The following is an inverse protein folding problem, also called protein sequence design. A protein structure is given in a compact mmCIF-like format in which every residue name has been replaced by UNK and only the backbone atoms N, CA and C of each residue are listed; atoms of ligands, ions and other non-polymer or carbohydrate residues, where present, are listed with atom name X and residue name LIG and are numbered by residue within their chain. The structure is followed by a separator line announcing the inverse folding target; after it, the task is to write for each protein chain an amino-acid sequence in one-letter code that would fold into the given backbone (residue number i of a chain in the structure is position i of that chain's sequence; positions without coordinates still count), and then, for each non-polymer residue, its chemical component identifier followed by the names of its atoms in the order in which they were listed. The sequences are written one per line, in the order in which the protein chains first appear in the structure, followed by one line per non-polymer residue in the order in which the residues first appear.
data_IF_557357461785
#
_entry.id   IF_557357461785
#
_cell.length_a   1.000
_cell.length_b   1.000
_cell.length_c   1.000
_cell.angle_alpha   90.00
_cell.angle_beta   90.00
_cell.angle_gamma   90.00
#
_symmetry.space_group_name_H-M   'P 1'
#
loop_
_entity.id
_entity.type
_entity.pdbx_description
1 polymer ?
#
# COMPACT_ATOMS: atom_id res chain seq x y z
N UNK A 1 -32.14 -22.22 24.53
CA UNK A 1 -30.50 -22.98 24.55
C UNK A 1 -28.94 -22.18 25.04
N UNK A 2 -28.67 -22.52 26.05
CA UNK A 2 -27.58 -21.99 26.62
C UNK A 2 -26.59 -22.07 25.44
N UNK A 3 -26.09 -20.73 25.59
CA UNK A 3 -24.84 -20.40 24.86
C UNK A 3 -23.93 -20.75 25.39
N UNK A 4 -22.95 -21.46 25.30
CA UNK A 4 -21.92 -21.87 25.92
C UNK A 4 -21.19 -20.84 25.96
N UNK A 5 -20.67 -20.12 26.08
CA UNK A 5 -19.35 -19.25 26.33
C UNK A 5 -18.17 -19.16 26.71
N UNK A 6 -17.15 -19.70 26.32
CA UNK A 6 -15.43 -19.86 26.07
C UNK A 6 -15.12 -19.05 26.89
N UNK A 7 -14.76 -18.59 28.22
CA UNK A 7 -13.71 -17.80 28.69
C UNK A 7 -12.55 -18.04 28.22
N UNK A 8 -11.85 -19.12 28.10
CA UNK A 8 -10.49 -18.84 27.70
C UNK A 8 -10.16 -20.03 27.15
N UNK A 9 -9.83 -19.74 25.40
CA UNK A 9 -9.06 -21.24 24.92
C UNK A 9 -7.69 -21.17 24.29
N UNK A 10 -6.87 -22.20 24.02
CA UNK A 10 -5.34 -21.97 23.87
C UNK A 10 -5.44 -22.63 22.89
N UNK A 11 -4.75 -22.79 21.72
CA UNK A 11 -4.59 -23.39 20.32
C UNK A 11 -3.60 -24.06 20.67
N UNK A 12 -3.01 -25.16 20.96
CA UNK A 12 -1.19 -25.50 20.78
C UNK A 12 -1.47 -27.03 19.83
N UNK A 13 -2.39 -27.22 19.11
CA UNK A 13 -2.32 -28.18 18.03
C UNK A 13 -1.69 -27.65 16.63
N UNK A 14 -1.02 -29.06 16.17
CA UNK A 14 -0.47 -29.16 15.06
C UNK A 14 -1.64 -29.75 14.24
N UNK A 15 -1.43 -28.91 12.43
CA UNK A 15 -2.53 -29.00 11.88
C UNK A 15 -2.04 -29.74 10.42
N UNK A 16 -2.54 -30.22 9.85
CA UNK A 16 -2.51 -31.39 9.39
C UNK A 16 -2.54 -30.29 7.46
N UNK A 17 -2.20 -30.90 6.50
CA UNK A 17 -2.48 -30.23 4.95
C UNK A 17 -3.89 -29.46 4.61
N UNK A 18 -4.89 -30.57 4.86
CA UNK A 18 -6.34 -30.45 4.78
C UNK A 18 -7.12 -29.85 5.74
N UNK A 19 -6.37 -29.86 6.95
CA UNK A 19 -7.10 -29.17 8.31
C UNK A 19 -7.85 -28.01 7.89
N UNK A 20 -9.07 -27.96 8.58
CA UNK A 20 -9.63 -26.45 8.57
C UNK A 20 -10.48 -26.41 9.57
N UNK A 21 -10.12 -24.92 10.50
CA UNK A 21 -10.56 -24.45 11.50
C UNK A 21 -11.92 -23.30 11.22
N UNK A 22 -13.17 -23.75 11.56
CA UNK A 22 -14.15 -22.62 11.71
C UNK A 22 -14.68 -22.51 13.07
N UNK A 23 -14.43 -21.37 12.80
CA UNK A 23 -14.89 -20.34 14.76
C UNK A 23 -16.03 -19.50 14.12
N UNK A 24 -16.78 -20.29 13.15
CA UNK A 24 -18.16 -19.65 13.11
C UNK A 24 -19.10 -19.89 14.00
N UNK A 25 -19.87 -19.22 14.48
CA UNK A 25 -20.95 -18.71 15.50
C UNK A 25 -20.19 -19.03 17.26
N UNK A 26 -18.89 -19.20 17.12
CA UNK A 26 -17.96 -19.14 18.38
C UNK A 26 -18.00 -18.50 19.26
N UNK A 27 -18.95 -18.19 20.17
CA UNK A 27 -18.63 -17.14 21.39
C UNK A 27 -17.15 -17.50 22.81
N UNK A 28 -16.31 -16.52 22.60
CA UNK A 28 -15.33 -16.55 23.12
C UNK A 28 -14.72 -15.87 23.65
N UNK A 29 -14.41 -15.63 24.76
CA UNK A 29 -13.76 -14.57 25.72
C UNK A 29 -12.13 -13.50 25.20
N UNK A 30 -11.43 -15.13 25.26
CA UNK A 30 -10.11 -15.19 24.99
C UNK A 30 -9.56 -16.44 24.24
N UNK A 31 -8.97 -16.27 23.50
CA UNK A 31 -8.25 -17.23 22.26
C UNK A 31 -7.03 -16.72 22.21
N UNK A 32 -5.74 -17.47 23.06
CA UNK A 32 -4.65 -17.45 22.72
C UNK A 32 -4.02 -18.30 21.58
N UNK A 33 -3.93 -17.50 20.37
CA UNK A 33 -3.05 -18.21 19.36
C UNK A 33 -2.15 -17.28 18.69
N UNK A 34 -1.16 -17.19 17.75
CA UNK A 34 -0.49 -16.47 16.74
C UNK A 34 -1.35 -16.31 15.18
N UNK A 35 -1.43 -15.23 15.13
CA UNK A 35 -2.05 -15.60 13.27
C UNK A 35 -1.40 -16.53 12.63
N UNK A 36 0.03 -16.28 12.57
CA UNK A 36 0.62 -17.59 11.54
C UNK A 36 0.57 -18.87 11.88
N UNK A 37 -0.24 -19.11 13.05
CA UNK A 37 -0.23 -20.74 12.92
C UNK A 37 -1.84 -20.94 11.97
N UNK A 38 -2.65 -20.00 12.22
CA UNK A 38 -4.11 -19.98 11.87
C UNK A 38 -4.60 -19.85 11.08
N UNK A 39 -3.76 -18.70 10.17
CA UNK A 39 -3.92 -17.92 8.92
C UNK A 39 -4.68 -18.50 7.60
N UNK A 40 -3.78 -20.36 7.26
CA UNK A 40 -3.74 -20.55 6.57
C UNK A 40 -5.21 -21.90 6.64
N UNK A 41 -4.72 -22.12 7.88
CA UNK A 41 -6.29 -23.21 8.00
C UNK A 41 -7.91 -22.66 8.32
N UNK A 42 -8.01 -21.20 8.55
CA UNK A 42 -9.37 -20.58 8.82
C UNK A 42 -9.82 -20.33 8.12
N UNK A 43 -11.44 -20.69 7.86
CA UNK A 43 -12.01 -20.62 6.82
C UNK A 43 -12.91 -19.65 6.50
N UNK A 44 -12.56 -18.86 5.38
CA UNK A 44 -13.69 -17.20 5.91
C UNK A 44 -14.94 -17.32 6.04
N UNK A 45 -15.30 -16.63 7.32
CA UNK A 45 -16.37 -15.81 8.15
C UNK A 45 -16.04 -14.20 8.38
N UNK A 46 -16.99 -13.98 7.56
CA UNK A 46 -16.77 -12.25 8.05
C UNK A 46 -16.70 -12.36 9.31
N UNK A 47 -17.80 -12.92 10.64
CA UNK A 47 -18.13 -12.56 11.45
C UNK A 47 -16.64 -12.99 12.50
N UNK A 48 -16.24 -14.34 11.61
CA UNK A 48 -15.13 -15.19 12.96
C UNK A 48 -14.34 -14.15 12.41
N UNK A 49 -13.57 -13.14 11.54
CA UNK A 49 -12.30 -12.80 11.59
C UNK A 49 -12.51 -11.24 12.32
N UNK A 50 -13.69 -10.39 12.19
CA UNK A 50 -13.75 -9.65 13.04
C UNK A 50 -13.89 -9.70 14.69
N UNK A 51 -14.12 -11.06 14.76
CA UNK A 51 -13.97 -11.24 16.21
C UNK A 51 -12.36 -12.02 16.72
N UNK A 52 -11.62 -12.20 16.07
CA UNK A 52 -10.56 -12.43 15.98
C UNK A 52 -9.73 -11.19 16.12
N UNK A 53 -9.57 -10.57 15.09
CA UNK A 53 -9.62 -8.91 14.94
C UNK A 53 -9.26 -8.47 16.93
N UNK A 54 -10.89 -8.80 17.28
CA UNK A 54 -11.05 -8.03 18.75
C UNK A 54 -10.61 -8.92 19.78
N UNK A 55 -10.09 -9.97 19.72
CA UNK A 55 -9.30 -11.06 20.56
C UNK A 55 -7.70 -10.67 20.45
N UNK A 56 -7.18 -10.32 19.44
CA UNK A 56 -5.66 -10.03 19.01
C UNK A 56 -5.73 -8.52 19.83
N UNK A 57 -6.27 -7.40 20.08
CA UNK A 57 -6.91 -6.23 20.12
C UNK A 57 -6.46 -6.58 22.01
N UNK A 58 -7.62 -7.39 22.51
CA UNK A 58 -7.90 -7.82 24.02
C UNK A 58 -6.12 -7.99 24.34
N UNK A 59 -5.92 -9.12 23.75
CA UNK A 59 -4.46 -9.69 24.27
C UNK A 59 -3.62 -8.92 23.97
N UNK A 60 -3.71 -7.44 23.15
CA UNK A 60 -2.21 -6.63 23.34
C UNK A 60 -1.29 -7.88 21.76
N UNK A 61 -1.70 -8.19 21.18
CA UNK A 61 -1.26 -9.04 20.13
C UNK A 61 -1.57 -7.92 18.81
N UNK A 62 -0.74 -6.73 18.94
CA UNK A 62 -1.19 -5.72 17.85
C UNK A 62 -1.06 -6.04 16.05
N UNK A 63 0.14 -6.81 16.42
CA UNK A 63 0.65 -6.85 14.71
C UNK A 63 -0.09 -8.34 13.97
N UNK A 64 -0.62 -9.58 15.00
CA UNK A 64 -1.25 -10.08 14.96
C UNK A 64 -2.76 -9.66 14.25
N UNK A 65 -3.64 -9.07 14.91
CA UNK A 65 -4.80 -8.60 15.00
C UNK A 65 -4.40 -7.47 13.30
N UNK A 66 -3.64 -7.10 12.79
CA UNK A 66 -3.30 -6.09 11.74
C UNK A 66 -3.16 -7.01 10.70
N UNK A 67 -2.46 -7.80 10.82
CA UNK A 67 -2.60 -9.00 9.61
C UNK A 67 -3.45 -9.69 9.48
N UNK A 68 -4.53 -10.41 10.51
CA UNK A 68 -5.52 -10.78 10.42
C UNK A 68 -6.85 -10.32 9.83
N UNK A 69 -6.94 -8.55 10.14
CA UNK A 69 -7.68 -7.43 9.31
C UNK A 69 -7.04 -7.64 8.19
N UNK A 70 -5.94 -7.21 7.71
CA UNK A 70 -5.07 -6.85 6.05
C UNK A 70 -5.86 -8.30 5.45
N UNK A 71 -5.68 -9.51 6.09
CA UNK A 71 -6.31 -10.56 4.94
C UNK A 71 -7.90 -10.79 5.24
N UNK A 72 -8.41 -10.46 5.95
CA UNK A 72 -9.86 -10.31 6.05
C UNK A 72 -10.24 -9.10 4.70
N UNK A 73 -9.56 -8.30 4.66
CA UNK A 73 -10.08 -6.81 3.84
C UNK A 73 -9.48 -7.46 2.65
N UNK A 74 -8.34 -7.88 2.34
CA UNK A 74 -8.01 -8.16 1.04
C UNK A 74 -8.67 -9.61 0.42
N UNK A 75 -9.13 -10.47 1.48
CA UNK A 75 -10.67 -11.64 0.88
C UNK A 75 -11.37 -10.59 0.63
N UNK A 76 -11.66 -9.95 1.49
CA UNK A 76 -13.17 -8.96 1.11
C UNK A 76 -13.64 -8.58 -0.22
N UNK A 77 -12.02 -7.74 -0.74
CA UNK A 77 -12.10 -7.39 -1.95
C UNK A 77 -12.06 -8.46 -3.00
N UNK A 78 -11.01 -9.60 -2.94
CA UNK A 78 -11.03 -10.48 -4.21
C UNK A 78 -12.65 -11.05 -4.44
N UNK A 79 -13.28 -11.14 -3.08
CA UNK A 79 -14.53 -11.70 -3.48
C UNK A 79 -15.92 -11.00 -4.15
N UNK A 80 -15.35 -8.94 -4.20
CA UNK A 80 -16.29 -8.08 -4.96
C UNK A 80 -16.17 -8.12 -6.39
N UNK A 81 -17.06 -8.25 -7.06
CA UNK A 81 -17.01 -8.31 -8.41
C UNK A 81 -16.73 -7.02 -8.84
N UNK A 82 -15.86 -6.91 -10.27
CA UNK A 82 -15.73 -4.62 -10.42
C UNK A 82 -17.10 -4.29 -11.04
N UNK A 83 -17.85 -5.67 -11.68
CA UNK A 83 -19.15 -4.81 -12.55
C UNK A 83 -19.95 -6.11 -12.16
N UNK A 84 -21.21 -5.08 -11.52
CA UNK A 84 -22.14 -5.92 -11.18
C UNK A 84 -23.25 -5.39 -11.93
N UNK A 85 -23.93 -6.37 -12.38
CA UNK A 85 -25.62 -5.95 -13.61
C UNK A 85 -26.53 -5.56 -12.81
N UNK A 86 -26.47 -5.44 -11.36
CA UNK A 86 -27.32 -5.00 -10.41
C UNK A 86 -27.35 -3.38 -10.02
N UNK A 87 -26.24 -3.19 -9.90
CA UNK A 87 -25.55 -1.78 -9.56
C UNK A 87 -24.86 -1.25 -10.48
N UNK A 88 -24.36 -1.70 -11.49
CA UNK A 88 -23.60 -1.00 -12.38
C UNK A 88 -21.79 -0.82 -12.06
N UNK A 89 -21.03 0.13 -12.35
CA UNK A 89 -19.82 0.25 -12.30
C UNK A 89 -19.66 0.23 -10.69
N UNK A 90 -18.77 -0.40 -9.97
CA UNK A 90 -18.60 -0.12 -8.26
C UNK A 90 -17.22 0.43 -8.45
N UNK A 91 -17.66 1.44 -8.06
CA UNK A 91 -16.12 2.63 -7.92
C UNK A 91 -15.51 2.62 -6.41
N UNK A 92 -15.76 1.84 -5.73
CA UNK A 92 -15.30 1.24 -4.51
C UNK A 92 -14.43 0.32 -4.58
N UNK A 93 -14.13 -0.85 -5.88
CA UNK A 93 -12.88 -1.49 -6.00
C UNK A 93 -11.57 -0.61 -6.39
N UNK A 94 -11.67 -0.02 -7.36
CA UNK A 94 -10.57 0.84 -7.57
C UNK A 94 -10.45 1.75 -6.46
N UNK A 95 -11.01 2.46 -5.49
CA UNK A 95 -10.74 2.66 -4.28
C UNK A 95 -10.19 2.17 -3.09
N UNK A 96 -10.84 0.73 -3.30
CA UNK A 96 -9.86 -0.19 -2.31
C UNK A 96 -8.51 -0.30 -2.69
N UNK A 97 -8.67 -0.65 -4.08
CA UNK A 97 -6.95 -0.66 -4.88
C UNK A 97 -5.87 0.08 -4.17
N UNK A 98 -6.29 1.01 -4.39
CA UNK A 98 -5.58 2.66 -4.18
C UNK A 98 -5.12 2.32 -2.67
N UNK A 99 -5.89 1.94 -2.11
CA UNK A 99 -6.36 2.24 -0.44
C UNK A 99 -5.09 1.07 -0.10
N UNK A 100 -5.35 -0.22 -0.87
CA UNK A 100 -4.19 -1.12 -0.71
C UNK A 100 -2.91 -1.34 -1.42
N UNK A 101 -2.69 0.10 -1.98
CA UNK A 101 -1.65 -0.09 -2.67
C UNK A 101 -0.98 0.92 -1.84
N UNK A 102 -1.62 1.96 -1.94
CA UNK A 102 -0.61 3.84 -0.92
C UNK A 102 -0.38 3.34 0.52
N UNK A 103 -1.31 2.35 1.25
CA UNK A 103 -1.33 2.47 2.45
C UNK A 103 -1.52 1.04 3.06
N UNK A 104 -1.58 0.38 2.54
CA UNK A 104 -1.95 -1.19 2.93
C UNK A 104 -3.47 -1.32 3.88
N UNK A 105 -4.06 -0.62 3.34
CA UNK A 105 -5.24 -0.70 4.14
C UNK A 105 -5.32 0.32 5.30
N UNK A 106 -4.38 1.04 5.30
CA UNK A 106 -3.78 1.79 6.79
C UNK A 106 -3.64 1.22 7.97
N UNK A 107 -3.17 -0.03 7.74
CA UNK A 107 -1.78 -0.70 8.41
C UNK A 107 -0.79 -0.78 8.74
N UNK A 108 -0.10 -0.79 7.43
CA UNK A 108 1.48 -1.14 6.88
C UNK A 108 2.01 0.44 6.55
N UNK A 109 3.22 0.76 7.32
CA UNK A 109 3.26 2.13 6.86
C UNK A 109 4.35 2.15 5.75
N UNK A 110 4.95 1.10 5.62
CA UNK A 110 5.72 0.59 4.73
C UNK A 110 5.45 0.54 3.32
N UNK A 111 3.88 0.29 2.99
CA UNK A 111 3.41 0.57 1.98
C UNK A 111 3.62 1.95 1.39
N UNK A 112 3.07 2.91 2.43
CA UNK A 112 3.05 4.23 1.93
C UNK A 112 4.36 5.02 1.39
N UNK A 113 5.16 4.64 1.87
CA UNK A 113 7.30 4.60 1.92
C UNK A 113 7.46 4.44 0.69
N UNK A 114 7.21 3.03 0.08
CA UNK A 114 7.29 2.55 -1.13
C UNK A 114 6.73 2.75 -2.44
N UNK A 115 5.39 3.47 -1.91
CA UNK A 115 4.69 4.68 -2.80
C UNK A 115 5.44 5.49 -3.14
N UNK A 116 5.34 5.99 -1.95
CA UNK A 116 6.31 7.58 -2.50
C UNK A 116 7.70 7.39 -3.29
N UNK A 117 8.16 6.30 -2.87
CA UNK A 117 9.45 5.89 -3.82
C UNK A 117 9.03 5.53 -5.02
N UNK A 118 8.01 4.64 -5.16
CA UNK A 118 7.66 4.51 -6.64
C UNK A 118 6.97 5.72 -7.35
N UNK A 119 6.40 7.08 -6.63
CA UNK A 119 6.33 8.16 -7.32
C UNK A 119 6.99 8.69 -7.65
N UNK A 120 8.38 9.10 -6.53
CA UNK A 120 9.83 9.63 -7.83
C UNK A 120 10.18 9.20 -8.70
N UNK A 121 10.22 7.38 -9.06
CA UNK A 121 10.56 6.98 -10.49
C UNK A 121 9.39 7.52 -10.96
N UNK A 122 8.02 7.41 -11.52
CA UNK A 122 7.37 7.90 -12.26
C UNK A 122 7.65 9.30 -12.74
N UNK A 123 8.05 10.05 -11.12
CA UNK A 123 7.61 11.66 -12.03
C UNK A 123 9.25 11.82 -12.66
N UNK A 124 10.39 11.16 -11.86
CA UNK A 124 11.85 10.80 -12.46
C UNK A 124 11.64 11.02 -13.95
N UNK A 125 10.94 9.69 -13.89
CA UNK A 125 10.56 9.36 -15.57
C UNK A 125 9.88 10.32 -16.46
N UNK A 126 8.79 10.62 -16.50
CA UNK A 126 8.07 11.85 -16.57
C UNK A 126 8.90 13.03 -16.95
N UNK A 127 9.47 13.39 -15.83
CA UNK A 127 10.51 14.73 -16.06
C UNK A 127 11.67 14.66 -17.90
N UNK A 128 12.62 13.34 -17.20
CA UNK A 128 13.06 12.67 -18.35
C UNK A 128 12.61 12.67 -19.57
N UNK A 129 11.27 12.00 -19.90
CA UNK A 129 10.21 12.48 -21.39
C UNK A 129 10.44 13.91 -21.38
N UNK A 130 9.86 14.67 -20.83
CA UNK A 130 10.10 15.88 -20.79
C UNK A 130 10.99 16.33 -21.17
N UNK A 131 12.13 16.43 -20.72
CA UNK A 131 13.49 16.98 -21.10
C UNK A 131 14.00 16.47 -22.63
N UNK A 132 13.94 15.22 -23.07
CA UNK A 132 13.15 14.37 -24.60
C UNK A 132 12.82 15.30 -25.44
N UNK A 133 12.04 15.96 -25.05
CA UNK A 133 10.58 16.72 -26.02
C UNK A 133 10.93 18.31 -25.66
N UNK A 134 11.42 18.65 -24.99
CA UNK A 134 11.52 20.32 -24.51
C UNK A 134 12.78 20.93 -24.78
N UNK A 135 13.99 20.15 -24.83
CA UNK A 135 15.41 20.71 -24.74
C UNK A 135 16.11 20.11 -26.06
N UNK A 136 17.00 21.06 -26.35
CA UNK A 136 18.13 20.99 -27.54
C UNK A 136 19.19 19.61 -27.23
N UNK A 137 18.94 18.33 -26.37
CA UNK A 137 20.19 17.32 -26.22
C UNK A 137 20.08 16.42 -27.78
N UNK A 138 19.08 16.75 -28.48
CA UNK A 138 18.84 15.76 -30.03
C UNK A 138 20.67 16.76 -30.70
N UNK A 139 20.55 18.30 -30.69
CA UNK A 139 21.63 19.04 -31.13
C UNK A 139 23.00 18.33 -30.96
N UNK A 140 23.28 18.36 -29.70
CA UNK A 140 24.70 17.59 -29.13
C UNK A 140 24.84 16.15 -29.55
N UNK A 141 23.54 15.50 -29.36
CA UNK A 141 24.07 13.80 -29.89
C UNK A 141 24.40 13.80 -31.50
N UNK A 142 24.62 14.92 -32.62
CA UNK A 142 24.61 14.75 -33.97
C UNK A 142 26.36 15.05 -33.91
N UNK A 143 26.70 14.86 -32.87
CA UNK A 143 28.48 14.79 -33.28
C UNK A 143 29.22 14.49 -32.31
N UNK A 144 28.75 13.38 -31.48
CA UNK A 144 29.06 12.31 -30.44
C UNK A 144 29.05 10.56 -30.86
N UNK A 145 30.26 10.34 -30.30
CA UNK A 145 30.63 8.86 -30.32
C UNK A 145 29.65 7.87 -29.67
N UNK A 146 29.17 6.97 -29.96
CA UNK A 146 28.34 5.75 -29.51
C UNK A 146 28.70 5.93 -27.85
N UNK A 147 29.90 5.75 -27.62
CA UNK A 147 30.03 5.50 -25.92
C UNK A 147 29.72 7.04 -25.19
N UNK A 148 29.40 8.04 -25.44
CA UNK A 148 29.08 9.50 -25.21
C UNK A 148 27.77 9.58 -25.21
N UNK A 149 27.35 9.15 -25.85
CA UNK A 149 25.75 9.26 -26.30
C UNK A 149 25.16 8.30 -25.26
N UNK A 150 25.38 7.37 -25.19
CA UNK A 150 25.17 6.40 -23.85
C UNK A 150 25.08 6.92 -21.95
N UNK A 151 26.48 7.54 -22.57
CA UNK A 151 26.93 7.98 -21.04
C UNK A 151 26.15 9.43 -20.70
N UNK A 152 25.64 10.14 -21.76
CA UNK A 152 24.83 11.81 -21.78
C UNK A 152 23.11 11.24 -21.08
N UNK A 153 22.70 10.19 -22.17
CA UNK A 153 21.33 9.89 -21.97
C UNK A 153 21.41 8.92 -20.33
N UNK A 154 22.29 8.41 -19.68
CA UNK A 154 22.40 7.85 -18.17
C UNK A 154 22.57 9.06 -17.28
N UNK A 155 23.29 10.35 -17.49
CA UNK A 155 23.47 11.07 -17.16
C UNK A 155 21.88 12.47 -16.83
N UNK A 156 21.45 12.37 -18.13
CA UNK A 156 20.01 12.90 -18.29
C UNK A 156 18.86 12.14 -17.54
N UNK A 157 19.52 10.86 -17.47
CA UNK A 157 18.15 10.26 -16.33
C UNK A 157 17.83 10.46 -15.09
N UNK A 158 19.48 10.54 -14.52
CA UNK A 158 19.77 10.93 -13.52
C UNK A 158 19.63 12.26 -12.77
N UNK A 159 19.94 13.28 -13.40
CA UNK A 159 19.82 14.60 -13.60
C UNK A 159 17.91 14.22 -13.45
N UNK A 160 17.43 13.95 -14.40
CA UNK A 160 15.88 13.84 -13.88
C UNK A 160 15.47 13.20 -12.64
N UNK A 161 16.24 12.40 -12.24
CA UNK A 161 15.56 12.00 -11.20
C UNK A 161 15.95 12.77 -9.76
N UNK A 162 17.26 12.95 -9.88
CA UNK A 162 18.01 13.70 -8.46
C UNK A 162 16.76 15.39 -8.84
N UNK A 163 16.24 16.02 -9.76
CA UNK A 163 15.07 16.66 -9.72
C UNK A 163 13.20 16.59 -9.32
N UNK A 164 13.27 15.53 -9.48
CA UNK A 164 12.14 14.82 -9.04
C UNK A 164 12.19 14.43 -7.42
N UNK A 165 13.47 13.99 -7.03
CA UNK A 165 13.81 13.86 -5.91
C UNK A 165 13.39 15.44 -4.98
N UNK A 166 13.71 16.15 -5.63
CA UNK A 166 14.14 17.42 -5.26
C UNK A 166 12.86 17.97 -5.09
N UNK A 167 11.85 18.16 -5.88
CA UNK A 167 10.22 18.19 -5.97
C UNK A 167 9.88 17.53 -4.84
N UNK A 168 9.93 16.78 -4.71
CA UNK A 168 9.07 15.44 -3.81
C UNK A 168 9.89 15.93 -2.39
N UNK A 169 11.03 15.21 -2.10
CA UNK A 169 11.16 15.45 -0.67
C UNK A 169 11.32 17.06 -0.47
N UNK A 170 12.01 18.08 -0.69
CA UNK A 170 12.21 19.81 -0.69
C UNK A 170 11.22 20.40 -0.95
N UNK A 171 9.94 20.33 -1.70
CA UNK A 171 9.28 21.32 -2.24
C UNK A 171 9.38 22.17 -2.53
N UNK A 172 10.57 22.10 -3.82
CA UNK A 172 11.36 23.27 -4.39
C UNK A 172 10.76 23.28 -5.81
N UNK A 173 9.97 23.81 -6.61
CA UNK A 173 9.54 23.78 -7.66
C UNK A 173 9.49 25.02 -8.35
N UNK A 174 10.23 26.29 -7.58
CA UNK A 174 10.28 27.64 -8.12
C UNK A 174 10.65 28.11 -9.42
N UNK A 175 11.62 27.36 -9.86
CA UNK A 175 12.89 27.29 -10.50
C UNK A 175 12.69 26.66 -11.79
N UNK A 176 11.49 26.14 -12.06
CA UNK A 176 10.75 25.15 -13.13
C UNK A 176 10.27 26.35 -13.57
N UNK A 177 10.43 26.42 -15.20
CA UNK A 177 9.33 26.96 -15.69
C UNK A 177 8.95 25.92 -17.10
N UNK A 178 7.82 26.70 -17.58
CA UNK A 178 7.10 25.73 -18.71
C UNK A 178 6.43 24.77 -18.17
N UNK A 179 6.39 23.92 -19.14
CA UNK A 179 5.63 22.50 -19.39
C UNK A 179 6.02 22.00 -17.73
N UNK A 180 7.03 21.62 -17.66
CA UNK A 180 7.88 21.71 -15.91
C UNK A 180 7.15 21.30 -14.61
N UNK A 181 6.74 22.63 -14.91
CA UNK A 181 5.64 23.87 -13.56
C UNK A 181 4.86 22.56 -13.44
N UNK A 182 4.33 22.47 -14.33
CA UNK A 182 2.76 21.95 -14.69
C UNK A 182 3.32 20.54 -13.80
N UNK A 183 4.07 19.69 -14.58
CA UNK A 183 4.42 18.42 -13.54
C UNK A 183 4.81 18.24 -12.47
N UNK A 184 5.41 19.49 -11.70
CA UNK A 184 6.17 19.52 -10.66
C UNK A 184 4.71 19.98 -9.75
N UNK A 185 4.07 20.66 -10.20
CA UNK A 185 2.69 21.16 -9.19
C UNK A 185 1.81 19.73 -9.34
N UNK A 186 1.86 18.68 -9.86
CA UNK A 186 1.07 17.62 -9.86
C UNK A 186 1.69 16.92 -8.97
N UNK A 187 3.00 16.25 -8.85
CA UNK A 187 3.80 16.13 -7.94
C UNK A 187 3.83 16.59 -6.13
N UNK A 188 3.61 17.70 -6.14
CA UNK A 188 4.13 18.43 -5.11
C UNK A 188 2.73 18.41 -4.65
N UNK A 189 1.53 18.19 -5.16
CA UNK A 189 -0.04 17.59 -4.63
C UNK A 189 0.23 16.22 -4.05
N UNK A 190 1.20 15.46 -5.03
CA UNK A 190 0.44 13.91 -5.00
C UNK A 190 1.39 13.89 -3.33
N UNK A 191 2.46 14.78 -3.29
CA UNK A 191 3.34 14.55 -2.06
C UNK A 191 2.96 14.83 -0.73
N UNK A 192 1.87 15.75 -0.93
CA UNK A 192 0.77 16.16 0.40
C UNK A 192 -0.13 15.06 0.51
N UNK A 193 -0.31 14.83 -0.36
CA UNK A 193 -1.37 13.31 -0.41
C UNK A 193 -0.79 12.25 0.61
N UNK A 194 0.67 11.79 0.29
CA UNK A 194 1.41 10.72 0.83
C UNK A 194 2.06 11.07 2.38
N UNK A 195 2.37 12.37 2.74
CA UNK A 195 2.31 12.63 3.48
C UNK A 195 1.43 13.21 5.01
N UNK A 196 0.01 13.26 4.25
CA UNK A 196 -0.76 13.18 5.02
C UNK A 196 -1.10 11.61 5.52
N UNK A 197 -1.23 10.98 4.29
CA UNK A 197 -1.29 8.67 4.86
C UNK A 197 -0.27 8.57 5.59
N UNK A 198 0.98 8.99 5.56
CA UNK A 198 1.89 8.75 6.29
C UNK A 198 2.20 9.02 7.66
N UNK A 199 1.61 10.03 7.49
CA UNK A 199 0.90 10.74 9.56
C UNK A 199 -0.29 10.06 9.95
N UNK A 200 -1.42 9.69 9.38
CA UNK A 200 -2.31 9.09 9.89
C UNK A 200 -2.27 8.08 10.11
N UNK A 201 -1.29 6.75 8.88
CA UNK A 201 -0.67 5.56 9.48
C UNK A 201 0.09 5.50 10.55
N UNK A 202 1.18 6.37 10.75
CA UNK A 202 1.73 6.48 11.77
C UNK A 202 1.14 7.01 13.23
N UNK A 203 0.19 7.42 13.33
CA UNK A 203 -0.42 7.81 14.33
C UNK A 203 -1.32 7.20 15.09
N UNK A 204 -1.72 6.42 13.88
CA UNK A 204 -2.37 5.29 14.31
C UNK A 204 -2.03 4.06 14.81
N UNK A 205 -0.37 3.81 14.57
CA UNK A 205 0.22 2.81 15.11
C UNK A 205 1.36 3.13 16.47
N UNK A 206 1.64 4.52 16.53
CA UNK A 206 1.63 5.25 17.53
C UNK A 206 0.53 5.11 19.08
N UNK A 207 -0.67 5.65 18.72
CA UNK A 207 -1.62 5.55 19.53
C UNK A 207 -2.16 4.24 20.26
N UNK A 208 -1.89 3.37 19.41
CA UNK A 208 -2.54 2.10 19.70
C UNK A 208 -1.75 1.35 20.96
#
# INVERSE_FOLDING_TARGET
MEHTKIYKMLIRAVFGDKSKILLKDSDYTKLNVRWNDIKDYLEYDGASYLALVKNFKNLEQFDDADDCYYQYRKIKQAKKKLYSKKEGWNWSKPIDILAWLSCGYGVRPSYTILFGVLLIFIFGFLFWILNFIGDFSLFEITHANLSDVISLLILSFFNALYLSARVFILGDWRDLHGLYSYVALIEAFSRWLISALLIIVLTKKLLR
#
